data_IF_784821275602
#
_entry.id   IF_784821275602
#
_cell.length_a   1.000
_cell.length_b   1.000
_cell.length_c   1.000
_cell.angle_alpha   90.00
_cell.angle_beta   90.00
_cell.angle_gamma   90.00
#
_symmetry.space_group_name_H-M   'P 1'
#
loop_
_entity.id
_entity.type
_entity.pdbx_description
1 polymer ?
#
# COMPACT_ATOMS: atom_id res chain seq x y z
N UNK A 1 -26.62 -2.68 -24.03
CA UNK A 1 -25.63 -2.04 -22.88
C UNK A 1 -24.38 -1.77 -22.85
N UNK A 2 -23.80 -0.77 -22.89
CA UNK A 2 -22.38 -0.57 -22.77
C UNK A 2 -21.85 -0.38 -21.43
N UNK A 3 -21.13 -2.11 -21.40
CA UNK A 3 -20.61 -2.54 -20.61
C UNK A 3 -19.28 -1.13 -19.61
N UNK A 4 -19.31 -0.45 -18.62
CA UNK A 4 -19.07 0.40 -18.62
C UNK A 4 -17.25 -0.17 -18.23
N UNK A 5 -16.34 -0.52 -18.79
CA UNK A 5 -14.73 -0.84 -18.61
C UNK A 5 -14.60 0.09 -17.22
N UNK A 6 -13.76 -0.16 -16.43
CA UNK A 6 -13.34 0.10 -14.93
C UNK A 6 -12.17 0.63 -15.49
N UNK A 7 -11.83 2.25 -14.73
CA UNK A 7 -10.90 3.21 -15.14
C UNK A 7 -9.62 2.58 -15.21
N UNK A 8 -9.01 2.21 -16.07
CA UNK A 8 -7.64 1.86 -15.92
C UNK A 8 -6.95 2.71 -14.45
N UNK A 9 -5.72 1.83 -13.88
CA UNK A 9 -4.99 2.44 -13.26
C UNK A 9 -4.38 3.64 -13.55
N UNK A 10 -4.39 4.78 -12.14
CA UNK A 10 -3.98 6.12 -12.27
C UNK A 10 -2.32 5.97 -13.06
N UNK A 11 -1.64 6.33 -13.87
CA UNK A 11 -0.29 6.48 -14.57
C UNK A 11 0.60 7.19 -13.25
N UNK A 12 1.35 5.94 -12.82
CA UNK A 12 2.31 6.61 -11.33
C UNK A 12 3.18 7.54 -11.83
N UNK A 13 3.17 8.40 -13.09
CA UNK A 13 4.28 9.05 -12.93
C UNK A 13 5.65 8.16 -13.79
N UNK A 14 6.75 9.45 -14.37
CA UNK A 14 7.98 8.44 -15.35
C UNK A 14 8.99 7.84 -14.19
N UNK A 15 8.90 6.65 -14.34
CA UNK A 15 10.12 5.99 -13.47
C UNK A 15 11.05 4.92 -14.53
N UNK A 16 12.22 4.91 -13.29
CA UNK A 16 13.12 3.49 -14.05
C UNK A 16 12.94 2.24 -13.22
N UNK A 17 13.07 1.38 -13.78
CA UNK A 17 13.05 0.11 -12.51
C UNK A 17 14.41 -0.07 -12.02
N UNK A 18 14.60 -0.70 -10.74
CA UNK A 18 15.91 -1.32 -10.22
C UNK A 18 15.86 -2.82 -10.28
N UNK A 19 16.38 -3.48 -10.84
CA UNK A 19 16.52 -5.33 -10.53
C UNK A 19 17.29 -5.36 -9.46
N UNK A 20 17.10 -5.77 -8.38
CA UNK A 20 17.52 -6.26 -7.48
C UNK A 20 17.28 -7.86 -6.57
N UNK A 21 18.60 -8.54 -6.68
CA UNK A 21 18.23 -9.83 -5.60
C UNK A 21 18.56 -9.78 -4.05
N UNK A 22 17.99 -10.01 -3.49
CA UNK A 22 18.15 -9.98 -1.91
C UNK A 22 18.39 -11.54 -1.36
N UNK A 23 19.00 -11.77 -0.12
CA UNK A 23 18.83 -13.12 0.90
C UNK A 23 17.28 -13.39 1.09
N UNK A 24 16.25 -14.68 0.97
CA UNK A 24 15.43 -15.25 0.92
C UNK A 24 14.65 -14.90 2.20
N UNK A 25 15.49 -14.68 3.37
CA UNK A 25 15.31 -14.24 4.85
C UNK A 25 14.67 -12.75 5.15
N UNK A 26 15.75 -12.07 3.67
CA UNK A 26 15.40 -9.85 4.02
C UNK A 26 13.61 -9.96 3.26
N UNK A 27 13.62 -11.02 2.22
CA UNK A 27 12.26 -10.77 1.44
C UNK A 27 10.99 -11.04 2.26
N UNK A 28 11.40 -12.39 2.81
CA UNK A 28 10.39 -12.57 4.51
C UNK A 28 9.68 -11.23 4.82
N UNK A 29 11.09 -10.87 5.57
CA UNK A 29 11.05 -9.42 6.59
C UNK A 29 10.61 -8.46 5.79
N UNK A 30 11.35 -7.75 4.44
CA UNK A 30 10.60 -6.70 3.72
C UNK A 30 9.05 -7.15 3.39
N UNK A 31 8.46 -8.49 3.21
CA UNK A 31 7.04 -8.82 2.67
C UNK A 31 6.19 -8.49 4.22
N UNK A 32 6.75 -8.55 5.31
CA UNK A 32 5.59 -8.51 6.23
C UNK A 32 5.91 -6.70 6.67
N UNK A 33 6.99 -6.46 6.56
CA UNK A 33 6.54 -4.64 6.72
C UNK A 33 5.53 -4.29 6.01
N UNK A 34 5.92 -4.34 4.47
CA UNK A 34 4.84 -3.90 3.49
C UNK A 34 3.51 -4.33 3.64
N UNK A 35 2.96 -5.70 3.88
CA UNK A 35 1.78 -5.94 4.70
C UNK A 35 1.49 -4.88 6.00
N UNK A 36 2.44 -4.88 6.97
CA UNK A 36 1.87 -4.34 8.26
C UNK A 36 1.56 -2.87 7.83
N UNK A 37 2.15 -1.85 6.47
CA UNK A 37 1.99 -0.49 5.91
C UNK A 37 0.34 -0.98 5.02
N UNK A 38 0.08 -1.76 4.59
CA UNK A 38 -1.22 -2.03 3.70
C UNK A 38 -0.76 -1.64 2.43
N UNK A 39 0.54 -1.79 1.45
CA UNK A 39 1.53 -1.27 0.38
C UNK A 39 2.11 -1.90 -0.65
N UNK A 40 2.47 -2.50 -1.30
CA UNK A 40 2.88 -2.89 -2.06
C UNK A 40 4.50 -3.19 -1.35
N UNK A 41 5.13 -4.00 -1.98
CA UNK A 41 6.39 -4.65 -1.28
C UNK A 41 7.31 -3.28 -2.03
N UNK A 42 7.26 -3.47 -3.43
CA UNK A 42 8.04 -2.85 -4.21
C UNK A 42 7.75 -0.55 -3.63
N UNK A 43 6.95 -0.46 -3.20
CA UNK A 43 6.56 0.78 -2.84
C UNK A 43 6.80 1.20 -1.20
N UNK A 44 7.29 -0.01 -1.06
CA UNK A 44 8.05 0.25 0.56
C UNK A 44 9.53 -0.28 0.35
N UNK A 45 9.87 -1.19 -0.29
CA UNK A 45 11.33 -0.75 -0.75
C UNK A 45 12.20 0.74 -1.32
N UNK A 46 11.16 1.46 -2.10
CA UNK A 46 11.25 2.88 -2.84
C UNK A 46 10.89 3.82 -1.26
N UNK A 47 9.93 3.57 -0.71
CA UNK A 47 10.02 4.49 0.61
C UNK A 47 11.17 4.56 1.42
N UNK A 48 11.69 2.85 1.83
CA UNK A 48 13.18 2.87 2.55
C UNK A 48 14.36 3.58 1.66
N UNK A 49 14.09 3.83 0.27
CA UNK A 49 15.44 3.96 -0.30
C UNK A 49 14.90 5.58 -0.33
N UNK A 50 13.84 6.35 -0.33
CA UNK A 50 13.65 7.66 -0.36
C UNK A 50 14.33 8.22 1.00
N UNK A 51 13.91 7.51 2.48
CA UNK A 51 13.99 8.05 3.19
C UNK A 51 16.09 7.87 3.25
N UNK A 52 15.99 6.57 3.13
CA UNK A 52 17.63 6.42 3.69
C UNK A 52 18.39 7.52 2.95
N UNK A 53 17.72 8.30 1.71
CA UNK A 53 18.55 9.32 1.18
C UNK A 53 18.20 10.80 1.14
N UNK A 54 17.22 10.95 2.25
CA UNK A 54 16.58 12.15 2.71
C UNK A 54 16.38 12.62 1.31
N UNK A 55 15.23 11.31 0.35
CA UNK A 55 14.48 12.31 -0.97
C UNK A 55 13.13 12.60 -0.35
N UNK A 56 12.58 13.04 -1.16
CA UNK A 56 10.93 13.43 -1.07
C UNK A 56 10.18 11.63 -1.38
N UNK A 57 9.43 11.85 -0.52
CA UNK A 57 8.15 10.24 -0.92
C UNK A 57 7.65 10.50 -2.35
N UNK A 58 7.77 9.40 -3.01
CA UNK A 58 7.07 9.27 -4.00
C UNK A 58 5.81 10.05 -3.91
N UNK A 59 4.80 10.33 -4.85
CA UNK A 59 3.27 11.13 -4.13
C UNK A 59 2.61 9.53 -4.47
N UNK A 60 2.91 8.66 -5.38
CA UNK A 60 1.87 7.66 -6.02
C UNK A 60 2.02 5.89 -4.89
N UNK A 61 3.26 6.72 -3.62
CA UNK A 61 3.25 5.99 -2.33
C UNK A 61 2.51 6.50 -1.45
N UNK A 62 2.75 8.11 -1.25
CA UNK A 62 1.58 8.71 -0.30
C UNK A 62 -0.07 8.29 -0.57
N UNK A 63 -0.67 7.94 -1.72
CA UNK A 63 -1.53 8.00 -2.22
C UNK A 63 -1.90 6.07 -1.55
N UNK A 64 -0.87 5.56 -1.79
CA UNK A 64 -0.77 3.59 -1.59
C UNK A 64 -1.20 3.63 0.20
N UNK A 65 0.09 4.48 0.99
CA UNK A 65 -0.66 4.74 2.18
C UNK A 65 -1.90 5.49 2.77
N UNK A 66 -2.22 6.13 1.93
CA UNK A 66 -3.38 7.00 3.02
C UNK A 66 -4.80 5.96 1.82
N UNK A 67 -4.68 5.17 1.47
CA UNK A 67 -5.86 4.14 1.01
C UNK A 67 -5.66 2.68 1.88
N UNK A 68 -4.32 2.76 2.13
CA UNK A 68 -4.02 1.81 3.47
C UNK A 68 -5.00 1.91 4.70
N UNK A 69 -4.46 2.94 5.04
CA UNK A 69 -4.89 3.86 6.55
C UNK A 69 -6.72 3.85 6.13
N UNK A 70 -7.21 4.67 4.91
CA UNK A 70 -8.68 4.68 5.24
C UNK A 70 -9.47 3.45 5.12
N UNK A 71 -8.64 2.08 4.67
CA UNK A 71 -9.04 0.31 4.29
C UNK A 71 -9.01 -0.01 5.87
N UNK A 72 -7.95 0.38 6.59
CA UNK A 72 -7.98 -0.02 8.51
C UNK A 72 -9.02 0.79 8.93
N UNK A 73 -9.21 1.92 8.83
CA UNK A 73 -10.40 3.09 9.59
C UNK A 73 -12.13 2.71 9.55
N UNK A 74 -11.76 2.12 7.72
CA UNK A 74 -13.11 1.06 7.90
C UNK A 74 -13.34 0.08 7.90
N UNK A 75 -12.42 -0.65 8.25
CA UNK A 75 -12.47 -2.17 9.37
C UNK A 75 -12.84 -2.13 10.61
N UNK A 76 -12.23 -1.31 11.35
CA UNK A 76 -11.79 -0.85 12.43
C UNK A 76 -13.60 -0.43 13.08
N UNK A 77 -14.04 0.68 12.14
CA UNK A 77 -15.60 1.33 11.91
C UNK A 77 -16.65 0.26 12.17
N UNK A 78 -16.30 -0.81 11.24
CA UNK A 78 -17.14 -1.94 10.96
C UNK A 78 -17.00 -3.12 12.15
N UNK A 79 -16.42 -3.36 12.99
CA UNK A 79 -15.62 -4.00 14.13
C UNK A 79 -16.44 -3.16 14.87
N UNK A 80 -16.65 -1.90 15.26
CA UNK A 80 -17.12 -1.27 16.66
C UNK A 80 -18.61 -1.03 16.86
N UNK A 81 -19.68 -1.48 15.35
CA UNK A 81 -21.01 -1.73 15.61
C UNK A 81 -21.30 -2.42 16.37
N UNK A 82 -21.98 -2.31 17.91
CA UNK A 82 -23.19 -3.03 18.53
C UNK A 82 -23.69 -4.11 17.71
N UNK A 83 -24.07 -5.54 17.78
CA UNK A 83 -24.98 -6.58 17.23
C UNK A 83 -26.76 -6.32 18.03
N UNK A 84 -27.18 -5.67 17.06
CA UNK A 84 -28.63 -5.02 18.09
C UNK A 84 -28.78 -6.48 18.92
N UNK A 85 -29.22 -6.11 19.87
CA UNK A 85 -29.48 -7.45 20.96
C UNK A 85 -31.22 -7.41 20.59
N UNK A 86 -31.90 -7.87 20.07
CA UNK A 86 -32.97 -8.47 20.11
C UNK A 86 -34.06 -9.22 20.79
N UNK A 87 -34.44 -8.77 21.67
CA UNK A 87 -35.00 -8.64 22.89
C UNK A 87 -36.69 -9.50 22.59
#
# INVERSE_FOLDING_TARGET
MVERRKPGTRPRGARVSINVRVPLDHHAVYTRHAEELGIPLGSWVALQLADAQNLPVPAYIEEELRRAQARRDAEDSRQELPMPRTA
#
